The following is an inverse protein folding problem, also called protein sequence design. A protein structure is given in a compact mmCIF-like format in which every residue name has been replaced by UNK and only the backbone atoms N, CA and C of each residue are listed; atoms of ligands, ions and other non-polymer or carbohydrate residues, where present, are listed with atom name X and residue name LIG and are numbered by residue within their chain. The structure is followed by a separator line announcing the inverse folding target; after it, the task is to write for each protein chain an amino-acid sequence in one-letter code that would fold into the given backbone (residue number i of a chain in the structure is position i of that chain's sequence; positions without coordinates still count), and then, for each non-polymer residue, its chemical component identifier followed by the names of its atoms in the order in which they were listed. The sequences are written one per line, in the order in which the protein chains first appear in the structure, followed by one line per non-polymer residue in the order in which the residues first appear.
data_IF_328981827169
#
_entry.id   IF_328981827169
#
_cell.length_a   1.000
_cell.length_b   1.000
_cell.length_c   1.000
_cell.angle_alpha   90.00
_cell.angle_beta   90.00
_cell.angle_gamma   90.00
#
_symmetry.space_group_name_H-M   'P 1'
#
loop_
_entity.id
_entity.type
_entity.pdbx_description
1 polymer ?
#
# COMPACT_ATOMS: atom_id res chain seq x y z
N UNK A 1 3.68 18.87 -2.17
CA UNK A 1 3.32 18.20 -1.23
C UNK A 1 4.03 17.01 -0.53
N UNK A 2 3.86 17.03 0.94
CA UNK A 2 4.87 15.88 2.17
C UNK A 2 4.13 14.46 1.88
N UNK A 3 5.15 13.31 1.54
CA UNK A 3 4.50 12.17 1.58
C UNK A 3 4.91 11.48 2.99
N UNK A 4 4.47 10.75 3.82
CA UNK A 4 4.53 10.53 5.20
C UNK A 4 3.93 8.77 4.89
N UNK A 5 5.09 7.66 5.68
CA UNK A 5 4.98 6.22 5.99
C UNK A 5 4.71 5.76 6.73
N UNK A 6 4.24 5.14 7.02
CA UNK A 6 4.48 3.79 8.38
C UNK A 6 3.49 2.92 8.59
N UNK A 7 3.73 1.69 9.92
CA UNK A 7 3.41 0.87 9.47
C UNK A 7 3.29 0.25 10.98
N UNK A 8 2.55 -0.71 11.23
CA UNK A 8 2.45 -1.56 12.56
C UNK A 8 0.88 -2.28 12.68
N UNK A 9 0.65 -2.58 14.03
CA UNK A 9 -0.15 -3.26 14.52
C UNK A 9 -1.43 -3.38 15.04
N UNK A 10 -2.72 -3.38 14.33
CA UNK A 10 -3.80 -3.34 14.56
C UNK A 10 -4.36 -3.42 16.50
N UNK A 11 -4.61 -2.56 16.89
CA UNK A 11 -5.49 -2.11 18.41
C UNK A 11 -6.79 -2.42 18.52
N UNK A 12 -7.21 -2.84 17.11
CA UNK A 12 -8.45 -2.68 17.32
C UNK A 12 -8.61 -3.69 15.85
N UNK A 13 -9.91 -4.67 15.84
CA UNK A 13 -10.79 -5.64 15.14
C UNK A 13 -11.73 -4.53 14.34
N UNK A 14 -11.86 -3.64 14.75
CA UNK A 14 -13.33 -3.08 14.53
C UNK A 14 -12.99 -2.60 12.70
N UNK A 15 -13.68 -3.10 12.27
CA UNK A 15 -13.20 -2.45 10.62
C UNK A 15 -14.11 -1.09 10.48
N UNK A 16 -14.76 -0.52 11.08
CA UNK A 16 -15.51 0.49 10.84
C UNK A 16 -14.66 2.03 11.31
N UNK A 17 -14.17 1.15 12.79
CA UNK A 17 -13.12 2.35 13.26
C UNK A 17 -11.89 2.14 12.49
N UNK A 18 -11.86 1.43 12.12
CA UNK A 18 -10.33 1.76 11.21
C UNK A 18 -10.71 2.78 9.81
N UNK A 19 -11.45 1.93 9.02
CA UNK A 19 -11.91 3.05 7.80
C UNK A 19 -12.64 4.51 7.93
N UNK A 20 -12.77 4.74 9.35
CA UNK A 20 -13.31 5.93 9.56
C UNK A 20 -11.54 6.89 9.85
N UNK A 21 -10.90 6.19 9.89
CA UNK A 21 -9.54 7.65 9.64
C UNK A 21 -9.40 7.41 8.17
N UNK A 22 -9.53 6.29 7.29
CA UNK A 22 -9.15 6.51 5.54
C UNK A 22 -9.74 7.86 5.06
N UNK A 23 -9.07 8.39 4.24
CA UNK A 23 -9.52 9.62 3.55
C UNK A 23 -9.26 10.13 1.97
N UNK A 24 -9.27 10.82 1.54
CA UNK A 24 -8.52 11.16 0.11
C UNK A 24 -7.03 11.06 0.17
N UNK A 25 -6.76 11.94 1.57
CA UNK A 25 -5.34 12.21 1.42
C UNK A 25 -4.66 10.87 2.77
N UNK A 26 -5.70 10.47 3.43
CA UNK A 26 -4.56 8.97 4.06
C UNK A 26 -5.15 7.94 3.26
N UNK A 27 -4.45 7.02 3.73
CA UNK A 27 -4.50 5.41 3.10
C UNK A 27 -3.77 4.41 4.19
N UNK A 28 -4.48 3.65 4.24
CA UNK A 28 -4.44 2.39 4.99
C UNK A 28 -4.65 0.71 4.27
N UNK A 29 -3.53 0.38 4.39
CA UNK A 29 -3.96 -1.01 3.94
C UNK A 29 -3.26 -2.08 4.83
N UNK A 30 -3.36 -3.41 3.93
CA UNK A 30 -2.79 -4.51 4.51
C UNK A 30 -1.49 -4.81 4.38
N UNK A 31 -0.81 -4.50 5.44
CA UNK A 31 0.89 -5.35 5.39
C UNK A 31 1.19 -6.24 4.35
N UNK A 32 0.50 -7.13 4.26
CA UNK A 32 1.10 -8.38 3.26
C UNK A 32 1.11 -7.82 1.62
N UNK A 33 0.55 -6.50 1.75
CA UNK A 33 0.50 -6.11 0.07
C UNK A 33 1.59 -5.23 0.07
N UNK A 34 2.64 -5.12 0.44
CA UNK A 34 3.87 -4.15 0.88
C UNK A 34 5.10 -5.07 0.97
N UNK A 35 5.98 -5.07 -0.08
CA UNK A 35 7.37 -5.93 0.01
C UNK A 35 8.39 -4.86 0.95
N UNK A 36 8.25 -4.14 1.54
CA UNK A 36 9.35 -3.61 2.43
C UNK A 36 8.60 -1.99 2.53
N UNK A 37 9.43 -0.84 3.01
CA UNK A 37 8.96 0.11 3.64
C UNK A 37 9.18 0.86 2.39
N UNK A 38 10.28 0.99 1.18
CA UNK A 38 10.55 1.25 -0.02
C UNK A 38 9.57 1.15 -1.30
N UNK A 39 8.94 0.19 -1.26
CA UNK A 39 7.88 -0.60 -2.24
C UNK A 39 6.87 0.85 -1.10
N UNK A 40 6.59 0.51 -0.13
CA UNK A 40 5.11 1.88 -0.01
C UNK A 40 5.92 3.06 -0.02
N UNK A 41 6.76 3.75 -0.10
CA UNK A 41 6.97 5.16 -0.22
C UNK A 41 7.23 5.35 -1.91
N UNK A 42 7.05 4.13 -2.34
CA UNK A 42 7.55 4.21 -4.20
C UNK A 42 5.50 4.03 -4.78
N UNK A 43 5.16 3.85 -4.31
CA UNK A 43 3.58 3.59 -4.61
C UNK A 43 2.90 4.94 -3.95
N UNK A 44 3.64 5.75 -3.41
CA UNK A 44 3.17 6.81 -2.41
C UNK A 44 3.60 7.83 -3.38
N UNK A 45 4.76 7.83 -4.01
CA UNK A 45 5.49 8.67 -4.81
C UNK A 45 4.69 8.98 -6.13
N UNK A 46 4.67 8.05 -6.77
CA UNK A 46 3.75 7.49 -8.04
C UNK A 46 1.86 7.76 -7.96
N UNK A 47 1.73 7.94 -6.81
CA UNK A 47 0.00 8.55 -6.67
C UNK A 47 -0.10 9.69 -6.84
N UNK A 48 1.09 10.43 -6.13
CA UNK A 48 1.22 12.14 -5.95
C UNK A 48 1.34 12.50 -7.66
N UNK A 49 2.39 11.81 -7.91
CA UNK A 49 3.05 12.11 -9.12
C UNK A 49 1.97 11.82 -10.55
N UNK A 50 1.00 10.78 -10.39
CA UNK A 50 -0.59 10.64 -11.59
C UNK A 50 -1.26 11.68 -11.19
N UNK A 51 -1.31 12.15 -9.88
CA UNK A 51 -2.58 13.16 -9.28
C UNK A 51 -1.81 14.10 -9.96
N UNK A 52 -0.45 14.99 -9.30
CA UNK A 52 -0.33 16.15 -10.04
C UNK A 52 -0.15 16.22 -11.75
N UNK A 53 -0.09 14.77 -12.28
CA UNK A 53 0.25 14.79 -13.53
C UNK A 53 -0.86 14.64 -14.72
N UNK A 54 -2.19 14.49 -13.93
CA UNK A 54 -3.37 14.30 -14.49
C UNK A 54 -3.76 13.16 -15.53
N UNK A 55 -3.00 12.00 -14.92
CA UNK A 55 -3.01 10.44 -15.06
C UNK A 55 -3.71 9.43 -14.37
N UNK A 56 -4.06 10.22 -13.49
CA UNK A 56 -4.44 9.10 -12.05
C UNK A 56 -5.83 8.25 -12.58
N UNK A 57 -5.72 7.25 -11.99
CA UNK A 57 -6.57 6.42 -12.23
C UNK A 57 -8.13 6.01 -11.56
N UNK A 58 -8.05 6.88 -10.28
CA UNK A 58 -8.44 6.71 -8.70
C UNK A 58 -8.55 8.58 -8.68
N UNK A 59 -9.78 8.79 -8.16
CA UNK A 59 -10.46 10.17 -8.10
C UNK A 59 -9.34 10.03 -6.64
N UNK A 60 -9.20 9.52 -5.64
CA UNK A 60 -8.18 9.81 -4.46
C UNK A 60 -6.65 9.22 -4.14
N UNK A 61 -5.85 9.96 -4.26
CA UNK A 61 -4.38 10.19 -4.22
C UNK A 61 -4.29 8.38 -2.92
N UNK A 62 -5.05 8.29 -1.77
CA UNK A 62 -5.17 7.02 -1.37
C UNK A 62 -5.50 5.60 -1.86
N UNK A 63 -6.28 5.24 -2.69
CA UNK A 63 -6.70 4.61 -3.31
C UNK A 63 -6.08 4.41 -4.54
N UNK A 64 -5.23 5.11 -4.81
CA UNK A 64 -4.10 5.54 -6.19
C UNK A 64 -2.91 4.16 -5.58
N UNK A 65 -2.57 4.75 -4.10
CA UNK A 65 -1.70 3.79 -3.37
C UNK A 65 -1.69 2.34 -3.74
N UNK A 66 -2.79 1.85 -3.22
CA UNK A 66 -3.05 0.33 -3.67
C UNK A 66 -3.10 0.24 -5.14
N UNK A 67 -3.44 0.80 -5.84
CA UNK A 67 -3.44 0.32 -7.17
C UNK A 67 -1.68 0.25 -7.33
N UNK A 68 -1.45 1.22 -7.09
CA UNK A 68 0.12 0.98 -7.24
C UNK A 68 0.61 -0.39 -6.61
N UNK A 69 0.39 -0.31 -6.06
CA UNK A 69 1.04 -1.22 -4.87
C UNK A 69 0.73 -2.74 -5.15
N UNK A 70 -0.67 -3.34 -5.63
CA UNK A 70 -0.79 -4.22 -6.38
C UNK A 70 -0.85 -4.30 -7.84
N UNK A 71 -0.53 -3.84 -8.43
CA UNK A 71 -0.10 -3.47 -9.82
C UNK A 71 -1.53 -3.68 -10.61
N UNK A 72 -2.47 -3.00 -10.33
CA UNK A 72 -3.78 -3.07 -10.77
C UNK A 72 -4.54 -2.29 -11.58
N UNK A 73 -5.33 -1.96 -12.53
CA UNK A 73 -6.14 -0.73 -13.07
C UNK A 73 -7.59 -0.65 -12.58
N UNK A 74 -7.60 -1.93 -11.69
CA UNK A 74 -9.41 -1.55 -11.28
C UNK A 74 -9.56 -1.73 -9.53
N UNK A 75 -9.80 -0.19 -9.37
CA UNK A 75 -9.96 -0.06 -7.64
C UNK A 75 -10.54 -1.28 -6.94
N UNK A 76 -11.90 -1.38 -7.26
CA UNK A 76 -12.20 -2.83 -6.78
C UNK A 76 -11.20 -4.58 -6.58
N UNK A 77 -10.30 -4.79 -7.91
CA UNK A 77 -9.70 -5.66 -7.30
C UNK A 77 -8.11 -4.72 -6.45
N UNK A 78 -8.00 -3.95 -6.61
CA UNK A 78 -6.99 -3.11 -5.95
C UNK A 78 -7.20 -3.66 -4.22
N UNK A 79 -8.36 -3.08 -3.73
CA UNK A 79 -9.17 -3.14 -2.54
C UNK A 79 -9.43 -4.32 -2.20
N UNK A 80 -9.39 -5.52 -2.91
CA UNK A 80 -9.60 -6.83 -2.52
C UNK A 80 -7.98 -7.44 -2.42
N UNK A 81 -7.34 -6.93 -2.98
CA UNK A 81 -5.85 -7.24 -2.65
C UNK A 81 -5.15 -6.64 -1.42
N UNK A 82 -5.21 -5.72 -1.22
CA UNK A 82 -4.79 -4.73 -0.41
C UNK A 82 -5.33 -3.93 0.88
N UNK A 83 -6.67 -3.91 0.70
CA UNK A 83 -7.56 -3.67 1.38
C UNK A 83 -7.69 -3.98 2.90
N UNK A 84 -7.79 -2.77 3.82
CA UNK A 84 -7.94 -3.71 5.19
C UNK A 84 -9.06 -4.26 5.39
N UNK A 85 -8.86 -5.57 5.69
CA UNK A 85 -10.56 -6.47 5.72
C UNK A 85 -10.34 -7.36 7.57
N UNK A 86 -11.81 -8.12 7.49
CA UNK A 86 -11.75 -8.96 9.13
C UNK A 86 -10.47 -9.38 9.16
N UNK A 87 -9.80 -10.67 8.26
CA UNK A 87 -8.07 -10.93 8.99
C UNK A 87 -6.70 -9.88 8.69
N UNK A 88 -6.87 -8.68 8.37
CA UNK A 88 -5.92 -7.88 8.57
C UNK A 88 -5.56 -7.85 10.14
N UNK A 89 -4.54 -7.94 10.14
CA UNK A 89 -3.56 -7.87 11.99
C UNK A 89 -2.62 -6.72 11.54
N UNK A 90 -2.07 -6.41 11.06
CA UNK A 90 -0.61 -5.64 10.48
C UNK A 90 -1.50 -4.42 9.19
N UNK A 91 -0.78 -3.32 9.32
CA UNK A 91 -1.44 -2.20 8.37
C UNK A 91 -0.19 -1.59 7.62
N UNK A 92 0.00 -1.11 7.02
CA UNK A 92 0.75 -0.09 6.25
C UNK A 92 -0.12 1.39 6.07
N UNK A 93 0.31 2.96 5.80
CA UNK A 93 -0.62 3.59 6.10
C UNK A 93 0.54 4.67 5.12
N UNK A 94 -0.39 5.46 4.60
CA UNK A 94 0.25 6.83 3.49
C UNK A 94 -0.38 8.13 4.07
N UNK A 95 0.14 9.11 4.65
CA UNK A 95 -0.43 10.35 4.32
C UNK A 95 -0.24 11.50 3.01
N UNK A 96 -0.81 12.21 2.96
CA UNK A 96 -0.19 13.01 2.01
C UNK A 96 -0.82 14.35 2.48
N UNK A 97 0.30 15.20 2.93
CA UNK A 97 -0.35 16.37 3.57
C UNK A 97 0.74 17.38 4.50
N UNK A 98 0.63 18.63 5.44
CA UNK A 98 1.01 18.95 6.24
C UNK A 98 0.57 18.30 7.91
N UNK A 99 -0.97 17.47 7.65
CA UNK A 99 -1.68 17.80 8.75
C UNK A 99 -1.16 16.46 9.39
N UNK A 100 -0.66 16.49 10.81
CA UNK A 100 -0.13 15.52 11.77
C UNK A 100 -1.73 14.53 12.03
N UNK A 101 -1.51 13.36 11.38
CA UNK A 101 -2.59 12.48 11.55
C UNK A 101 -2.26 11.50 12.90
N UNK A 102 -2.59 11.47 13.77
CA UNK A 102 -2.32 11.16 15.11
C UNK A 102 -3.54 9.27 15.06
N UNK A 103 -2.61 7.90 14.13
CA UNK A 103 -3.36 7.15 14.50
C UNK A 103 -2.97 6.22 15.36
N UNK A 104 -2.73 6.68 16.87
CA UNK A 104 -2.16 5.96 17.67
C UNK A 104 -3.31 5.09 18.60
N UNK A 105 -4.70 6.21 18.01
CA UNK A 105 -5.56 4.71 18.63
C UNK A 105 -6.13 3.74 18.18
N UNK A 106 -5.16 3.13 17.14
CA UNK A 106 -5.95 2.27 16.59
C UNK A 106 -4.82 1.39 15.96
N UNK A 107 -3.59 2.20 15.51
CA UNK A 107 -1.87 1.51 15.68
C UNK A 107 -0.83 1.65 16.55
N UNK A 108 -0.23 0.14 16.90
CA UNK A 108 1.05 0.44 17.59
C UNK A 108 1.93 0.56 16.31
N UNK A 109 2.65 1.41 16.34
CA UNK A 109 4.06 1.37 14.96
C UNK A 109 5.05 0.23 15.70
N UNK A 110 5.01 -0.03 14.34
CA UNK A 110 6.51 -1.38 14.36
C UNK A 110 7.02 -1.69 13.53
N UNK A 111 7.87 -1.47 12.28
CA UNK A 111 8.76 -1.41 11.14
C UNK A 111 8.94 -2.43 10.60
N UNK A 112 8.71 -3.74 11.73
CA UNK A 112 9.09 -5.29 11.17
C UNK A 112 7.67 -6.04 10.42
N UNK A 113 6.32 -5.66 10.53
CA UNK A 113 5.39 -5.54 10.15
C UNK A 113 5.36 -5.57 8.48
N UNK A 114 6.16 -4.51 8.46
CA UNK A 114 6.28 -4.97 6.79
C UNK A 114 7.81 -5.25 6.15
N UNK A 115 7.46 -6.06 4.86
CA UNK A 115 8.91 -6.81 5.08
C UNK A 115 8.84 -7.48 3.78
N UNK A 116 9.78 -8.09 3.06
CA UNK A 116 9.68 -9.25 1.86
C UNK A 116 8.87 -10.75 2.44
N UNK A 117 9.35 -10.94 3.92
CA UNK A 117 9.09 -11.93 4.50
C UNK A 117 7.73 -12.12 4.75
N UNK A 118 6.69 -11.10 4.56
CA UNK A 118 5.05 -11.07 5.19
C UNK A 118 4.15 -10.62 3.69
N UNK A 119 5.14 -10.36 2.82
CA UNK A 119 4.13 -10.52 1.50
C UNK A 119 3.81 -11.64 0.82
N UNK A 120 2.35 -11.37 0.64
CA UNK A 120 1.66 -12.30 0.35
C UNK A 120 1.90 -12.89 -1.39
N UNK A 121 3.14 -13.90 -1.78
CA UNK A 121 3.58 -13.94 -3.25
C UNK A 121 2.09 -14.75 -3.80
N UNK A 122 1.31 -15.88 -3.08
CA UNK A 122 0.71 -16.82 -3.43
C UNK A 122 -0.79 -15.75 -3.98
N UNK A 123 -1.30 -15.14 -3.20
CA UNK A 123 -1.75 -13.67 -3.42
C UNK A 123 -1.99 -12.88 -4.55
N UNK A 124 -1.12 -12.14 -4.46
CA UNK A 124 -0.37 -10.71 -5.59
C UNK A 124 0.74 -11.22 -6.96
N UNK A 125 1.85 -12.19 -6.43
CA UNK A 125 2.69 -12.21 -7.44
C UNK A 125 2.69 -13.56 -7.39
N UNK A 126 1.74 -14.72 -8.27
CA UNK A 126 2.02 -16.21 -7.98
C UNK A 126 3.03 -16.59 -8.98
N UNK A 127 3.52 -15.88 -9.82
CA UNK A 127 4.28 -16.46 -11.18
C UNK A 127 6.04 -16.29 -10.48
N UNK A 128 6.16 -15.48 -9.35
CA UNK A 128 7.32 -15.22 -8.66
C UNK A 128 7.96 -16.35 -7.99
N UNK A 129 8.93 -16.98 -8.43
CA UNK A 129 10.01 -17.88 -8.03
C UNK A 129 10.44 -17.87 -6.34
N UNK A 130 9.58 -17.89 -5.50
CA UNK A 130 9.91 -17.87 -4.24
C UNK A 130 11.47 -18.06 -3.66
N UNK A 131 11.84 -19.33 -4.48
CA UNK A 131 13.56 -19.09 -4.08
C UNK A 131 14.07 -17.97 -4.35
N UNK A 132 14.34 -17.28 -4.98
CA UNK A 132 14.88 -16.53 -5.30
C UNK A 132 15.63 -15.48 -4.37
N UNK A 133 16.87 -14.75 -4.39
CA UNK A 133 16.98 -14.14 -3.28
C UNK A 133 15.94 -12.70 -2.95
N UNK A 134 16.06 -12.47 -1.43
CA UNK A 134 15.20 -11.55 -1.49
C UNK A 134 14.82 -9.80 -2.20
N UNK A 135 16.09 -9.87 -2.33
CA UNK A 135 16.54 -8.47 -2.86
C UNK A 135 16.47 -8.58 -4.03
N UNK A 136 16.62 -9.75 -5.26
CA UNK A 136 15.85 -9.73 -6.74
C UNK A 136 14.23 -9.96 -6.34
N UNK A 137 13.69 -10.32 -5.32
CA UNK A 137 12.11 -10.42 -5.30
C UNK A 137 11.61 -9.18 -5.13
N UNK A 138 11.95 -8.75 -4.32
CA UNK A 138 11.69 -6.77 -4.08
C UNK A 138 11.71 -6.28 -5.22
N UNK A 139 13.35 -6.35 -6.17
CA UNK A 139 13.15 -5.78 -7.29
C UNK A 139 11.74 -5.96 -8.39
N UNK A 140 11.77 -6.85 -8.62
CA UNK A 140 10.64 -7.41 -9.23
C UNK A 140 9.15 -6.99 -8.94
N UNK A 141 9.39 -6.88 -7.64
CA UNK A 141 7.38 -5.86 -7.18
C UNK A 141 7.60 -4.97 -7.33
N UNK A 142 8.64 -4.49 -7.03
CA UNK A 142 9.29 -2.73 -6.90
C UNK A 142 9.07 -2.56 -9.03
N UNK A 143 9.19 -2.95 -10.12
CA UNK A 143 9.57 -2.91 -11.40
C UNK A 143 7.88 -2.83 -11.88
N UNK A 144 7.20 -3.96 -11.07
CA UNK A 144 6.09 -4.04 -11.40
C UNK A 144 4.93 -2.74 -11.13
N UNK A 145 5.34 -2.53 -9.66
CA UNK A 145 4.47 -0.92 -9.26
C UNK A 145 4.98 0.15 -10.41
N UNK A 146 6.61 0.44 -10.59
CA UNK A 146 6.82 1.39 -11.35
C UNK A 146 6.55 1.20 -12.61
N UNK A 147 5.53 -0.12 -13.53
CA UNK A 147 5.68 -0.13 -14.95
C UNK A 147 4.52 0.14 -15.27
N UNK A 148 3.29 0.60 -14.08
CA UNK A 148 2.00 0.39 -13.59
C UNK A 148 1.34 1.48 -14.49
N UNK A 149 2.11 2.86 -14.87
CA UNK A 149 1.73 3.79 -15.50
C UNK A 149 1.65 4.02 -17.35
N UNK A 150 2.89 3.31 -17.47
CA UNK A 150 3.25 2.81 -18.87
C UNK A 150 2.09 1.48 -19.37
N UNK A 151 1.57 0.43 -18.70
CA UNK A 151 0.58 -0.54 -19.04
C UNK A 151 -0.31 0.00 -20.14
N UNK A 152 -0.67 -1.14 -21.34
CA UNK A 152 -1.61 -0.44 -22.10
C UNK A 152 -3.05 -0.67 -21.24
N UNK A 153 -3.92 -0.06 -21.79
CA UNK A 153 -5.60 0.40 -21.11
C UNK A 153 -6.02 -0.96 -21.74
#
# INVERSE_FOLDING_TARGET
MKITVGCGHLKTDDLDQILSFVSPNLAILDSRSVCGIEHLHQAATLSLSSHNNGFNLSKDKSTEVLLYLTFQRQISKALSLSGVNKTTKNVGWVSFGKASIDLSEIITEDDSVISIHNYDFSKLAKDVDISLDNDLKQKIIMTRTAVLPVQPR
#
